data_IF_999700661267
#
_entry.id   IF_999700661267
#
_cell.length_a   1.000
_cell.length_b   1.000
_cell.length_c   1.000
_cell.angle_alpha   90.00
_cell.angle_beta   90.00
_cell.angle_gamma   90.00
#
_symmetry.space_group_name_H-M   'P 1'
#
loop_
_entity.id
_entity.type
_entity.pdbx_description
1 polymer ?
#
# COMPACT_ATOMS: atom_id res chain seq x y z
N UNK A 1 -18.24 11.32 10.92
CA UNK A 1 -17.00 11.33 11.71
C UNK A 1 -15.98 10.82 10.89
N UNK A 2 -15.21 12.29 11.35
CA UNK A 2 -13.49 12.36 10.59
C UNK A 2 -12.87 11.49 11.29
N UNK A 3 -12.54 10.34 9.83
CA UNK A 3 -11.01 9.77 10.84
C UNK A 3 -9.64 9.96 10.38
N UNK A 4 -9.28 9.76 11.69
CA UNK A 4 -8.01 10.23 11.83
C UNK A 4 -7.31 9.87 10.07
N UNK A 5 -6.29 10.86 9.48
CA UNK A 5 -5.76 10.32 8.54
C UNK A 5 -4.13 9.91 9.10
N UNK A 6 -4.21 8.98 8.57
CA UNK A 6 -2.97 7.97 8.89
C UNK A 6 -1.65 8.90 8.00
N UNK A 7 -0.69 9.40 8.81
CA UNK A 7 0.28 9.80 8.39
C UNK A 7 1.27 8.74 8.15
N UNK A 8 1.85 8.57 6.78
CA UNK A 8 3.38 7.87 6.08
C UNK A 8 4.51 8.55 7.39
N UNK A 9 5.41 7.87 7.67
CA UNK A 9 6.56 7.91 7.97
C UNK A 9 7.28 8.00 7.05
N UNK A 10 8.03 8.48 6.73
CA UNK A 10 8.99 9.15 5.67
C UNK A 10 10.15 8.03 5.90
N UNK A 11 10.24 6.96 5.75
CA UNK A 11 11.25 6.13 5.86
C UNK A 11 11.93 6.04 4.51
N UNK A 12 11.61 6.49 3.18
CA UNK A 12 11.80 6.98 2.26
C UNK A 12 11.55 8.18 1.40
N UNK A 13 12.44 8.94 0.83
CA UNK A 13 11.83 10.28 -0.29
C UNK A 13 10.90 9.86 -1.47
N UNK A 14 10.73 11.01 -1.95
CA UNK A 14 9.87 10.74 -2.97
C UNK A 14 10.66 9.79 -4.19
N UNK A 15 11.59 10.72 -4.06
CA UNK A 15 12.27 9.88 -5.12
C UNK A 15 12.94 8.63 -5.14
N UNK A 16 13.26 7.96 -3.79
CA UNK A 16 13.59 7.16 -3.44
C UNK A 16 12.30 5.80 -3.75
N UNK A 17 11.15 6.26 -3.29
CA UNK A 17 9.57 5.83 -3.62
C UNK A 17 9.44 5.23 -5.09
N UNK A 18 9.47 6.41 -5.94
CA UNK A 18 9.19 6.50 -7.58
C UNK A 18 10.50 5.18 -7.71
N UNK A 19 11.76 5.01 -7.30
CA UNK A 19 12.28 4.08 -7.93
C UNK A 19 12.13 2.71 -7.04
N UNK A 20 11.75 2.74 -6.47
CA UNK A 20 11.34 1.36 -6.51
C UNK A 20 10.21 0.62 -6.47
N UNK A 21 9.32 1.76 -6.97
CA UNK A 21 7.79 1.25 -7.86
C UNK A 21 8.43 1.36 -9.32
N UNK A 22 9.26 1.97 -9.80
CA UNK A 22 9.85 1.82 -10.96
C UNK A 22 10.54 0.08 -11.17
N UNK A 23 11.64 -0.24 -10.58
CA UNK A 23 12.18 -1.35 -10.37
C UNK A 23 11.83 -2.50 -9.94
N UNK A 24 10.41 -2.11 -9.36
CA UNK A 24 9.35 -3.62 -8.74
C UNK A 24 8.68 -3.96 -10.20
N UNK A 25 9.03 -5.13 -10.44
CA UNK A 25 8.04 -6.28 -11.58
C UNK A 25 6.87 -6.96 -10.42
N UNK A 26 7.04 -7.24 -9.23
CA UNK A 26 5.99 -7.66 -9.02
C UNK A 26 4.44 -6.92 -9.18
N UNK A 27 3.31 -7.06 -10.00
CA UNK A 27 2.01 -6.27 -10.09
C UNK A 27 1.60 -5.76 -8.75
N UNK A 28 1.55 -6.91 -7.73
CA UNK A 28 0.75 -7.06 -6.31
C UNK A 28 1.68 -5.54 -5.55
N UNK A 29 3.16 -5.61 -5.76
CA UNK A 29 3.81 -4.84 -5.07
C UNK A 29 4.40 -3.66 -5.20
N UNK A 30 4.09 -3.44 -6.65
CA UNK A 30 3.86 -2.03 -7.39
C UNK A 30 2.80 -1.49 -6.69
N UNK A 31 1.64 -2.03 -6.97
CA UNK A 31 0.15 -1.61 -6.49
C UNK A 31 0.56 -0.97 -4.85
N UNK A 32 1.41 -1.30 -3.94
CA UNK A 32 2.08 -1.15 -2.52
C UNK A 32 2.58 0.11 -2.60
N UNK A 33 3.64 0.26 -2.97
CA UNK A 33 4.86 1.12 -3.45
C UNK A 33 3.72 2.33 -4.32
N UNK A 34 2.76 2.15 -5.09
CA UNK A 34 2.06 3.15 -5.45
C UNK A 34 1.11 3.92 -3.99
N UNK A 35 0.82 2.91 -3.60
CA UNK A 35 -0.50 3.81 -2.24
C UNK A 35 0.55 4.35 -1.38
N UNK A 36 1.86 4.12 -0.85
CA UNK A 36 2.68 4.84 -0.08
C UNK A 36 3.44 5.85 -0.92
N UNK A 37 3.37 5.85 -1.93
CA UNK A 37 3.94 7.17 -3.03
C UNK A 37 2.50 8.29 -2.56
N UNK A 38 1.24 7.79 -2.80
CA UNK A 38 0.59 8.17 -2.74
C UNK A 38 -0.12 8.97 -1.42
N UNK A 39 0.35 8.33 -0.45
CA UNK A 39 -0.09 8.71 0.92
C UNK A 39 1.27 9.39 1.92
N UNK A 40 2.51 9.32 1.15
CA UNK A 40 3.89 9.77 1.04
C UNK A 40 3.69 11.45 0.71
N UNK A 41 2.67 12.11 0.02
CA UNK A 41 2.84 13.42 -0.73
C UNK A 41 2.39 13.89 0.48
N UNK A 42 3.20 15.42 0.51
CA UNK A 42 3.13 16.59 1.43
C UNK A 42 2.46 17.79 0.18
N UNK A 43 2.58 17.62 -1.07
CA UNK A 43 2.30 18.91 -2.05
C UNK A 43 0.54 18.41 -2.09
N UNK A 44 0.24 17.53 -2.10
CA UNK A 44 -1.36 16.98 -2.52
C UNK A 44 -1.58 16.01 -1.68
N UNK A 45 -2.00 16.14 -0.44
CA UNK A 45 -1.60 15.17 1.07
C UNK A 45 -3.68 14.58 0.33
N UNK A 46 -3.10 13.00 -0.07
CA UNK A 46 -4.73 12.41 -0.55
C UNK A 46 -5.09 11.58 0.81
N UNK A 47 -6.33 11.24 1.05
CA UNK A 47 -6.96 10.51 2.20
C UNK A 47 -6.56 8.82 1.95
N UNK A 48 -6.68 8.40 3.33
CA UNK A 48 -7.32 6.98 2.92
C UNK A 48 -8.27 6.56 2.31
N UNK A 49 -9.00 7.09 2.48
CA UNK A 49 -10.35 6.98 1.25
C UNK A 49 -10.53 7.25 0.12
N UNK A 50 -9.48 8.55 -0.50
CA UNK A 50 -9.23 8.89 -1.69
C UNK A 50 -8.66 8.01 -2.76
N UNK A 51 -7.25 7.20 -1.51
CA UNK A 51 -6.56 6.79 -2.60
C UNK A 51 -7.31 4.68 -2.67
N UNK A 52 -8.61 4.42 -1.43
CA UNK A 52 -9.24 3.38 -1.99
C UNK A 52 -10.03 3.73 -3.16
N UNK A 53 -10.28 4.60 -3.37
CA UNK A 53 -11.38 5.18 -4.60
C UNK A 53 -10.69 5.25 -5.58
N UNK A 54 -9.54 5.86 -5.69
CA UNK A 54 -8.71 5.92 -7.19
C UNK A 54 -8.10 4.35 -7.11
N UNK A 55 -8.12 4.10 -6.16
CA UNK A 55 -7.10 2.12 -6.53
C UNK A 55 -7.68 1.49 -6.68
N UNK A 56 -9.69 1.62 -6.71
CA UNK A 56 -10.16 0.69 -6.49
C UNK A 56 -9.93 -0.69 -5.32
N UNK A 57 -9.76 -0.48 -3.94
CA UNK A 57 -9.55 -1.29 -2.99
C UNK A 57 -10.25 -0.92 -1.64
N UNK A 58 -9.52 -1.48 -0.61
CA UNK A 58 -10.72 -1.43 0.75
C UNK A 58 -9.73 -0.42 1.63
N UNK A 59 -9.88 0.58 2.14
CA UNK A 59 -9.71 1.76 2.92
C UNK A 59 -9.02 1.20 4.09
N UNK A 60 -9.70 -0.14 4.78
CA UNK A 60 -9.49 -0.79 6.23
C UNK A 60 -8.32 -1.78 5.86
N UNK A 61 -7.71 -2.36 4.30
CA UNK A 61 -6.61 -2.87 3.58
C UNK A 61 -5.65 -1.85 3.27
N UNK A 62 -5.95 -0.61 2.98
CA UNK A 62 -4.52 0.58 3.21
C UNK A 62 -4.18 0.46 4.29
N UNK A 63 -4.83 1.26 5.37
CA UNK A 63 -4.41 1.17 6.59
C UNK A 63 -4.07 0.01 6.79
N UNK A 64 -4.18 -0.79 7.00
CA UNK A 64 -2.96 -2.37 7.80
C UNK A 64 -1.98 -2.22 6.49
N UNK A 65 -1.73 -1.52 5.56
CA UNK A 65 -0.37 -1.16 4.93
C UNK A 65 0.33 -0.05 5.40
N UNK A 66 -0.38 1.19 5.43
CA UNK A 66 0.18 2.18 5.77
C UNK A 66 0.62 1.76 7.21
N UNK A 67 -0.07 1.14 8.49
CA UNK A 67 0.62 0.65 9.45
C UNK A 67 1.71 -0.22 9.36
N UNK A 68 2.00 -1.19 8.30
CA UNK A 68 2.90 -2.06 8.54
C UNK A 68 3.89 -1.33 7.72
N UNK A 69 3.62 -0.46 7.25
CA UNK A 69 5.18 0.36 6.33
C UNK A 69 5.59 1.22 7.38
N UNK A 70 5.10 1.75 8.16
CA UNK A 70 5.20 3.06 9.21
C UNK A 70 6.12 2.25 10.45
N UNK A 71 5.43 0.81 10.88
CA UNK A 71 6.44 0.12 11.57
C UNK A 71 7.43 -0.35 11.07
N UNK A 72 7.87 -1.13 9.66
CA UNK A 72 9.18 -2.29 9.25
C UNK A 72 9.90 -1.15 8.17
N UNK A 73 9.29 0.12 7.17
CA UNK A 73 9.45 0.60 6.34
C UNK A 73 9.72 -0.25 5.04
N UNK A 74 10.65 0.24 4.53
CA UNK A 74 10.89 -0.89 3.12
C UNK A 74 10.46 -2.13 3.31
N UNK A 75 10.98 -2.80 4.03
CA UNK A 75 10.75 -4.03 4.44
C UNK A 75 9.46 -5.08 4.19
N UNK A 76 8.32 -4.15 4.61
CA UNK A 76 6.68 -4.31 4.80
C UNK A 76 6.48 -4.46 3.11
N UNK A 77 7.47 -4.33 2.11
CA UNK A 77 7.24 -4.46 0.52
C UNK A 77 8.17 -4.86 -0.62
N UNK A 78 9.20 -5.30 0.41
CA UNK A 78 10.45 -4.97 -0.22
C UNK A 78 9.82 -6.55 -1.05
N UNK A 79 10.96 -6.52 -2.40
CA UNK A 79 10.68 -7.40 -3.45
C UNK A 79 11.31 -8.75 -3.50
N UNK A 80 12.36 -8.98 -2.32
CA UNK A 80 13.10 -10.25 -2.51
C UNK A 80 12.30 -11.16 -1.19
N UNK A 81 12.79 -12.38 -2.37
CA UNK A 81 11.97 -13.73 -1.72
C UNK A 81 12.82 -14.29 -0.39
N UNK A 82 13.18 -13.18 1.29
CA UNK A 82 13.90 -13.60 1.81
C UNK A 82 13.76 -13.17 3.10
N UNK A 83 12.27 -12.93 3.37
CA UNK A 83 11.87 -12.71 4.64
C UNK A 83 10.76 -13.80 4.77
N UNK A 84 10.90 -14.83 5.56
CA UNK A 84 9.96 -15.86 6.11
C UNK A 84 10.26 -15.67 7.41
N UNK A 85 9.10 -14.62 7.40
CA UNK A 85 8.60 -14.20 9.35
C UNK A 85 7.77 -15.72 9.51
N UNK A 86 8.68 -16.59 10.17
CA UNK A 86 8.08 -17.64 10.61
C UNK A 86 7.23 -16.68 11.99
N UNK A 87 6.11 -16.15 11.73
CA UNK A 87 4.66 -16.24 12.20
C UNK A 87 3.04 -16.52 11.82
N UNK A 88 2.30 -17.27 12.47
CA UNK A 88 1.37 -17.76 12.09
C UNK A 88 0.42 -16.15 11.99
N UNK A 89 -0.10 -16.30 10.77
CA UNK A 89 -1.49 -15.17 10.79
C UNK A 89 -1.32 -13.85 10.35
N UNK A 90 -0.28 -13.67 8.92
CA UNK A 90 -0.57 -12.59 8.38
C UNK A 90 -0.34 -12.93 6.51
N UNK A 91 -1.27 -13.80 6.41
CA UNK A 91 -1.74 -13.94 4.93
C UNK A 91 -2.36 -12.33 4.21
N UNK A 92 -1.66 -11.77 3.31
CA UNK A 92 -2.67 -10.94 2.66
C UNK A 92 -3.47 -11.16 1.86
N UNK A 93 -4.31 -12.07 2.08
CA UNK A 93 -5.26 -12.69 1.13
C UNK A 93 -6.14 -11.65 0.36
N UNK A 94 -5.43 -11.03 -0.79
CA UNK A 94 -6.35 -10.18 -1.86
C UNK A 94 -7.42 -11.49 -2.30
N UNK A 95 -8.19 -11.91 -1.79
CA UNK A 95 -9.14 -12.99 -1.73
C UNK A 95 -10.45 -12.42 -2.08
N UNK A 96 -11.50 -12.32 -3.54
CA UNK A 96 -12.93 -11.96 -3.19
C UNK A 96 -12.81 -10.48 -3.33
N UNK A 97 -12.33 -9.30 -4.16
CA UNK A 97 -13.64 -8.43 -5.19
C UNK A 97 -12.89 -7.76 -6.13
N UNK A 98 -12.52 -8.59 -7.70
CA UNK A 98 -12.89 -7.91 -8.82
C UNK A 98 -14.19 -8.46 -9.10
N UNK A 99 -14.93 -7.03 -8.79
CA UNK A 99 -16.72 -7.22 -9.36
C UNK A 99 -16.58 -7.69 -10.95
N UNK A 100 -16.78 -8.90 -10.92
CA UNK A 100 -17.61 -9.34 -12.67
C UNK A 100 -18.09 -8.40 -13.30
N UNK A 101 -17.93 -7.28 -14.06
CA UNK A 101 -18.72 -6.50 -15.00
C UNK A 101 -20.02 -7.41 -15.64
N UNK A 102 -21.07 -7.42 -15.14
CA UNK A 102 -22.37 -8.06 -15.47
C UNK A 102 -22.56 -6.74 -16.40
N UNK A 103 -21.94 -7.10 -17.80
CA UNK A 103 -22.14 -6.73 -18.88
C UNK A 103 -23.77 -7.20 -19.24
N UNK A 104 -25.05 -5.73 -19.32
CA UNK A 104 -26.04 -6.57 -19.82
C UNK A 104 -26.79 -7.34 -20.53
#
# INVERSE_FOLDING_TARGET
MSRSRIQIVPHLDSSQLNQRYQDCQEPKKKNYWQIIQLLSRTDMPMTTEQVAETMGVSTDWIRKLARRYNRLGPIAIADNHQHKYNRKGLSLGYGDRVNVVKVS
#
